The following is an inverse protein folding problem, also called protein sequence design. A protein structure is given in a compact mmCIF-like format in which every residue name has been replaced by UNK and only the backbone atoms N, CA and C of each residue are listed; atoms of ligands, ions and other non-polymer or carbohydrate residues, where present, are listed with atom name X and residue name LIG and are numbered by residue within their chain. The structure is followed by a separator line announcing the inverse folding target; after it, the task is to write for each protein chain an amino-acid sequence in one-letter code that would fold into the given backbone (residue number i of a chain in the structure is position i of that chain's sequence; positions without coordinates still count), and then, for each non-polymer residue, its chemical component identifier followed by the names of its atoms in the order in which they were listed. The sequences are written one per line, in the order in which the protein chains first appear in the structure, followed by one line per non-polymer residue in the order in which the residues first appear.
data_IF_573151272706
#
_entry.id   IF_573151272706
#
_cell.length_a   1.000
_cell.length_b   1.000
_cell.length_c   1.000
_cell.angle_alpha   90.00
_cell.angle_beta   90.00
_cell.angle_gamma   90.00
#
_symmetry.space_group_name_H-M   'P 1'
#
loop_
_entity.id
_entity.type
_entity.pdbx_description
1 polymer ?
#
# COMPACT_ATOMS: atom_id res chain seq x y z
N UNK A 1 6.77 -2.73 24.27
CA UNK A 1 7.40 -1.64 23.58
C UNK A 1 6.72 -0.64 23.04
N UNK A 2 6.77 1.14 23.10
CA UNK A 2 5.63 1.99 22.83
C UNK A 2 5.47 1.90 21.17
N UNK A 3 4.01 2.25 20.93
CA UNK A 3 4.11 2.65 19.56
C UNK A 3 3.98 4.00 19.76
N UNK A 4 4.13 4.21 17.86
CA UNK A 4 4.43 5.74 17.53
C UNK A 4 3.60 6.00 16.31
N UNK A 5 2.76 6.84 16.53
CA UNK A 5 2.41 7.66 15.63
C UNK A 5 2.94 8.36 14.12
N UNK A 6 2.76 7.72 13.05
CA UNK A 6 3.33 7.92 11.97
C UNK A 6 2.63 8.57 10.81
N UNK A 7 1.57 8.44 10.86
CA UNK A 7 0.82 8.50 9.72
C UNK A 7 -0.59 9.26 10.55
N UNK A 8 -1.54 10.68 9.84
CA UNK A 8 -2.54 10.99 10.07
C UNK A 8 -2.93 11.54 8.90
N UNK A 9 -4.07 11.37 8.87
CA UNK A 9 -4.89 12.91 7.96
C UNK A 9 -6.60 12.88 8.04
N UNK A 10 -6.65 13.89 8.12
CA UNK A 10 -7.95 14.90 8.50
C UNK A 10 -9.05 14.82 7.21
N UNK A 11 -10.47 14.64 6.66
CA UNK A 11 -11.36 14.98 5.75
C UNK A 11 -12.48 15.09 6.45
N UNK A 12 -13.10 16.00 4.98
CA UNK A 12 -14.08 17.15 5.62
C UNK A 12 -15.70 16.51 6.07
N UNK A 13 -15.72 15.08 5.44
CA UNK A 13 -17.01 14.46 5.73
C UNK A 13 -16.39 12.82 6.75
N UNK A 14 -17.30 11.77 7.00
CA UNK A 14 -17.30 10.60 7.45
C UNK A 14 -17.40 9.75 6.38
N UNK A 15 -17.71 10.08 4.37
CA UNK A 15 -17.79 9.58 4.03
C UNK A 15 -16.35 9.37 3.00
N UNK A 16 -15.81 10.28 2.68
CA UNK A 16 -14.83 10.74 2.34
C UNK A 16 -13.37 9.75 3.59
N UNK A 17 -13.21 10.06 4.32
CA UNK A 17 -12.37 9.46 5.64
C UNK A 17 -12.82 7.61 5.44
N UNK A 18 -13.93 7.36 5.29
CA UNK A 18 -14.40 5.83 5.07
C UNK A 18 -14.00 5.38 3.90
N UNK A 19 -13.84 5.59 3.01
CA UNK A 19 -13.03 5.49 1.47
C UNK A 19 -11.49 5.49 1.66
N UNK A 20 -11.18 6.21 2.40
CA UNK A 20 -9.96 6.33 2.41
C UNK A 20 -9.40 5.36 2.97
N UNK A 21 -10.03 5.05 4.54
CA UNK A 21 -9.93 3.77 5.49
C UNK A 21 -9.85 2.62 4.66
N UNK A 22 -11.21 2.58 3.79
CA UNK A 22 -11.36 1.28 3.12
C UNK A 22 -10.21 1.09 1.23
N UNK A 23 -9.56 1.81 0.94
CA UNK A 23 -8.46 1.89 0.15
C UNK A 23 -6.87 1.76 0.73
N UNK A 24 -6.71 2.06 2.49
CA UNK A 24 -5.69 1.34 2.90
C UNK A 24 -5.49 -0.01 3.18
N UNK A 25 -6.85 -0.36 3.30
CA UNK A 25 -6.91 -1.39 4.06
C UNK A 25 -6.60 -2.74 2.98
N UNK A 26 -5.37 -3.62 3.47
CA UNK A 26 -5.52 -4.71 2.95
C UNK A 26 -4.13 -4.23 2.24
N UNK A 27 -3.71 -2.91 2.31
CA UNK A 27 -2.55 -2.38 1.46
C UNK A 27 -1.19 -3.50 2.00
N UNK A 28 0.45 -3.58 1.05
CA UNK A 28 1.38 -4.17 1.03
C UNK A 28 1.81 -2.51 2.12
N UNK A 29 2.95 -3.56 3.07
CA UNK A 29 3.81 -2.75 3.51
C UNK A 29 4.52 -1.68 3.01
N UNK A 30 4.95 -1.38 1.82
CA UNK A 30 5.55 -0.82 0.61
C UNK A 30 4.75 0.22 0.33
N UNK A 31 3.13 0.30 0.16
CA UNK A 31 2.20 1.50 -0.23
C UNK A 31 1.54 1.84 1.15
N UNK A 32 1.71 1.55 2.32
CA UNK A 32 1.58 2.40 3.58
C UNK A 32 2.64 3.63 3.70
N UNK A 33 4.11 2.38 3.06
CA UNK A 33 5.49 3.77 3.82
C UNK A 33 5.74 4.51 2.50
N UNK A 34 4.92 4.51 1.28
CA UNK A 34 4.61 5.33 0.20
C UNK A 34 3.80 6.41 1.22
N UNK A 35 2.93 6.48 1.50
CA UNK A 35 1.95 7.01 2.23
C UNK A 35 2.17 8.02 3.02
N UNK A 36 2.82 6.91 4.10
CA UNK A 36 3.61 8.11 4.98
C UNK A 36 4.82 8.99 4.76
N UNK A 37 5.22 8.69 3.80
CA UNK A 37 6.09 9.72 3.29
C UNK A 37 5.82 10.69 2.18
N UNK A 38 4.22 11.03 2.03
CA UNK A 38 3.77 11.42 1.47
C UNK A 38 4.04 11.13 -0.44
N UNK A 39 4.52 10.35 -0.59
CA UNK A 39 4.89 9.78 -2.06
C UNK A 39 3.52 9.23 -2.52
N UNK A 40 2.77 10.18 -3.34
CA UNK A 40 1.48 9.74 -4.03
C UNK A 40 1.71 9.34 -5.56
N UNK A 41 2.81 9.32 -5.78
CA UNK A 41 3.30 9.00 -7.22
C UNK A 41 3.82 7.96 -7.55
N UNK A 42 4.14 7.44 -6.20
CA UNK A 42 4.65 5.86 -6.27
C UNK A 42 3.44 5.11 -6.12
N UNK A 43 2.36 5.61 -5.64
CA UNK A 43 1.56 4.35 -5.38
C UNK A 43 0.79 3.42 -6.74
N UNK A 44 0.52 4.14 -7.55
CA UNK A 44 0.01 3.57 -9.03
C UNK A 44 0.99 2.41 -9.24
N UNK A 45 2.53 3.12 -9.51
CA UNK A 45 3.38 1.93 -9.54
C UNK A 45 3.20 0.87 -8.88
N UNK A 46 3.55 1.02 -7.54
CA UNK A 46 3.19 0.13 -6.15
C UNK A 46 1.83 -1.15 -6.16
N UNK A 47 0.84 -0.53 -6.89
CA UNK A 47 -0.66 -1.70 -7.36
C UNK A 47 -0.56 -2.27 -8.06
N UNK A 48 0.36 -2.33 -9.68
CA UNK A 48 0.61 -3.08 -10.33
C UNK A 48 1.04 -4.32 -10.03
N UNK A 49 0.11 -5.30 -10.77
CA UNK A 49 0.84 -6.32 -10.17
C UNK A 49 2.39 -6.60 -11.50
N UNK A 50 3.06 -7.30 -10.54
CA UNK A 50 4.26 -8.08 -11.43
C UNK A 50 4.70 -9.59 -11.67
N UNK A 51 3.44 -8.81 -13.26
CA UNK A 51 3.60 -10.40 -13.77
C UNK A 51 5.10 -11.17 -14.41
N UNK A 52 6.08 -10.70 -14.22
CA UNK A 52 7.41 -10.96 -14.68
C UNK A 52 7.95 -11.41 -13.42
N UNK A 53 7.92 -11.05 -11.86
CA UNK A 53 8.06 -11.84 -10.85
C UNK A 53 7.17 -12.76 -10.63
N UNK A 54 5.99 -12.78 -11.15
CA UNK A 54 5.21 -14.29 -10.75
C UNK A 54 5.81 -15.40 -11.63
N UNK A 55 6.28 -14.96 -12.89
CA UNK A 55 6.82 -16.19 -14.00
C UNK A 55 8.16 -16.94 -13.30
N UNK A 56 9.25 -15.46 -12.87
CA UNK A 56 9.88 -15.96 -12.55
C UNK A 56 9.63 -16.88 -11.05
N UNK A 57 8.88 -16.35 -10.68
CA UNK A 57 8.59 -17.61 -9.10
C UNK A 57 8.31 -18.88 -9.45
N UNK A 58 7.29 -18.91 -10.32
CA UNK A 58 6.61 -20.25 -10.79
C UNK A 58 7.73 -20.94 -11.71
N UNK A 59 8.98 -20.89 -11.90
CA UNK A 59 9.99 -21.97 -13.26
C UNK A 59 11.14 -22.28 -12.24
N UNK A 60 10.84 -21.96 -10.49
CA UNK A 60 11.74 -22.31 -9.94
C UNK A 60 11.11 -23.73 -8.81
N UNK A 61 9.24 -23.80 -9.09
CA UNK A 61 8.93 -24.76 -8.39
C UNK A 61 9.27 -26.28 -9.35
N UNK A 62 9.72 -26.48 -10.16
CA UNK A 62 10.00 -27.80 -11.26
C UNK A 62 11.16 -28.13 -10.87
N UNK A 63 12.29 -27.56 -10.11
CA UNK A 63 13.51 -28.13 -9.85
C UNK A 63 13.41 -28.45 -8.11
#
# INVERSE_FOLDING_TARGET
MPVELVYSAEFPNIAQAYAAEKQVQGWSRAKREALIRGDFEALPGLAKKDFARYRAKRGQSEE
#
